data_IF_158817411011
#
_entry.id   IF_158817411011
#
_cell.length_a   1.000
_cell.length_b   1.000
_cell.length_c   1.000
_cell.angle_alpha   90.00
_cell.angle_beta   90.00
_cell.angle_gamma   90.00
#
_symmetry.space_group_name_H-M   'P 1'
#
loop_
_entity.id
_entity.type
_entity.pdbx_description
1 polymer ?
#
# COMPACT_ATOMS: atom_id res chain seq x y z
N UNK A 1 -19.66 12.20 13.02
CA UNK A 1 -18.56 12.03 13.67
C UNK A 1 -17.75 12.86 12.63
N UNK A 2 -16.50 13.66 13.71
CA UNK A 2 -16.49 14.73 12.92
C UNK A 2 -14.85 13.95 12.26
N UNK A 3 -14.61 14.50 10.96
CA UNK A 3 -13.91 14.48 10.29
C UNK A 3 -12.48 14.15 10.55
N UNK A 4 -12.11 14.78 11.31
CA UNK A 4 -11.00 14.95 12.50
C UNK A 4 -10.44 13.61 13.06
N UNK A 5 -11.58 13.09 14.06
CA UNK A 5 -11.46 11.98 14.90
C UNK A 5 -11.30 10.97 14.14
N UNK A 6 -11.78 10.86 12.72
CA UNK A 6 -11.62 9.92 11.93
C UNK A 6 -10.40 9.67 11.37
N UNK A 7 -9.65 10.80 10.74
CA UNK A 7 -8.32 10.84 10.66
C UNK A 7 -7.55 10.41 11.47
N UNK A 8 -7.42 10.56 12.58
CA UNK A 8 -6.76 10.10 13.61
C UNK A 8 -6.62 8.56 13.90
N UNK A 9 -8.08 7.89 14.02
CA UNK A 9 -8.19 6.98 14.03
C UNK A 9 -7.72 6.10 12.89
N UNK A 10 -7.43 6.53 11.80
CA UNK A 10 -6.95 6.05 10.41
C UNK A 10 -5.95 5.82 10.24
N UNK A 11 -4.94 6.90 11.07
CA UNK A 11 -3.63 6.82 11.16
C UNK A 11 -2.55 6.33 12.28
N UNK A 12 -3.73 6.04 13.25
CA UNK A 12 -3.15 4.98 14.31
C UNK A 12 -3.41 3.50 13.83
N UNK A 13 -4.30 2.86 12.68
CA UNK A 13 -4.31 2.03 12.41
C UNK A 13 -3.06 1.10 11.71
N UNK A 14 -2.08 2.25 11.32
CA UNK A 14 -0.41 2.02 10.73
C UNK A 14 0.27 1.04 12.25
N UNK A 15 0.07 2.07 13.18
CA UNK A 15 1.34 1.77 14.38
C UNK A 15 0.64 0.66 15.00
N UNK A 16 -0.63 0.43 15.19
CA UNK A 16 -1.52 -0.73 16.28
C UNK A 16 -1.60 -1.65 15.53
N UNK A 17 -2.24 -1.51 14.52
CA UNK A 17 -2.64 -2.40 13.70
C UNK A 17 -2.13 -3.44 12.37
N UNK A 18 -1.63 -3.07 11.17
CA UNK A 18 -0.83 -2.98 10.63
C UNK A 18 0.92 -3.82 10.91
N UNK A 19 1.21 -2.71 11.44
CA UNK A 19 2.71 -2.92 11.42
C UNK A 19 2.57 -4.02 12.72
N UNK A 20 1.89 -4.19 13.31
CA UNK A 20 2.09 -5.02 14.61
C UNK A 20 1.60 -6.86 14.35
N UNK A 21 1.15 -6.43 13.07
CA UNK A 21 -0.09 -7.87 12.54
C UNK A 21 1.36 -8.53 11.72
N UNK A 22 1.97 -7.69 11.15
CA UNK A 22 2.80 -8.01 10.29
C UNK A 22 4.17 -8.40 11.17
N UNK A 23 4.59 -7.30 11.89
CA UNK A 23 5.68 -8.11 13.08
C UNK A 23 4.91 -9.95 13.37
N UNK A 24 4.14 -9.77 13.81
CA UNK A 24 3.56 -11.13 14.40
C UNK A 24 4.17 -11.84 13.46
N UNK A 25 3.29 -12.40 12.16
CA UNK A 25 3.76 -12.94 11.14
C UNK A 25 4.93 -13.22 11.31
N UNK A 26 6.08 -12.50 11.42
CA UNK A 26 8.11 -12.25 11.20
C UNK A 26 8.19 -13.56 12.54
N UNK A 27 7.57 -12.86 13.30
CA UNK A 27 8.06 -13.75 14.60
C UNK A 27 7.62 -15.05 14.06
N UNK A 28 6.45 -15.46 14.10
CA UNK A 28 5.79 -16.75 13.54
C UNK A 28 6.23 -17.59 12.72
N UNK A 29 7.57 -17.06 11.87
CA UNK A 29 8.05 -17.42 10.42
C UNK A 29 7.10 -17.76 9.56
N UNK A 30 6.18 -16.81 9.26
CA UNK A 30 4.78 -17.06 8.01
C UNK A 30 6.03 -16.32 7.25
N UNK A 31 6.54 -15.30 7.78
CA UNK A 31 6.89 -14.41 6.40
C UNK A 31 9.08 -13.73 6.78
N UNK A 32 9.35 -13.70 5.91
CA UNK A 32 10.93 -13.05 6.22
C UNK A 32 11.00 -11.10 5.60
N UNK A 33 10.66 -10.46 6.97
CA UNK A 33 11.18 -8.92 6.96
C UNK A 33 12.00 -9.03 8.08
N UNK A 34 13.11 -8.26 7.65
CA UNK A 34 14.21 -7.96 8.66
C UNK A 34 14.08 -6.30 9.03
N UNK A 35 13.32 -5.78 8.48
CA UNK A 35 12.88 -4.05 8.68
C UNK A 35 11.71 -3.74 9.50
N UNK A 36 10.46 -5.00 9.55
CA UNK A 36 9.21 -4.18 10.15
C UNK A 36 9.38 -4.27 11.42
N UNK A 37 9.85 -4.99 12.52
CA UNK A 37 10.62 -4.57 13.85
C UNK A 37 10.90 -3.16 14.17
N UNK A 38 11.28 -2.58 13.35
CA UNK A 38 12.05 -1.16 13.59
C UNK A 38 11.03 0.05 13.76
N UNK A 39 9.63 -0.13 13.33
CA UNK A 39 8.34 0.31 12.74
C UNK A 39 7.49 0.06 14.08
N UNK A 40 7.85 -1.07 15.06
CA UNK A 40 6.79 -1.78 15.25
C UNK A 40 7.07 -1.04 17.14
N UNK A 41 6.58 0.04 18.11
CA UNK A 41 6.86 0.27 19.27
C UNK A 41 6.72 -1.09 20.30
N UNK A 42 5.26 -1.26 19.95
CA UNK A 42 4.95 -2.26 20.86
C UNK A 42 4.54 -3.82 20.28
N UNK A 43 5.27 -4.74 20.58
CA UNK A 43 4.95 -6.32 19.81
C UNK A 43 3.71 -7.08 20.30
N UNK A 44 2.71 -6.85 19.28
CA UNK A 44 1.81 -7.88 19.50
C UNK A 44 1.48 -9.13 19.07
N UNK A 45 0.80 -9.91 20.02
CA UNK A 45 0.78 -11.20 19.69
C UNK A 45 -0.49 -11.23 19.09
N UNK A 46 -0.65 -12.17 17.58
CA UNK A 46 -1.94 -12.44 16.46
C UNK A 46 -2.34 -13.98 16.81
N UNK A 47 -4.06 -13.88 16.68
CA UNK A 47 -4.12 -15.23 16.54
C UNK A 47 -3.79 -16.53 15.07
N UNK A 48 -4.18 -17.42 15.31
CA UNK A 48 -3.05 -17.91 13.88
C UNK A 48 -4.15 -17.76 12.91
N UNK A 49 -5.09 -17.42 12.60
CA UNK A 49 -6.36 -16.65 11.69
C UNK A 49 -5.41 -15.40 11.35
N UNK A 50 -5.22 -14.58 11.70
CA UNK A 50 -4.82 -13.03 11.62
C UNK A 50 -3.83 -13.37 11.09
N UNK A 51 -2.80 -14.33 11.63
CA UNK A 51 -1.74 -14.07 10.69
C UNK A 51 -1.77 -14.98 9.31
N UNK A 52 -2.39 -16.01 9.29
CA UNK A 52 -2.29 -16.58 8.28
C UNK A 52 -3.03 -15.45 6.97
N UNK A 53 -4.04 -14.70 7.59
CA UNK A 53 -4.69 -13.64 6.83
C UNK A 53 -3.61 -12.68 6.23
N UNK A 54 -2.73 -12.19 6.69
CA UNK A 54 -1.86 -10.91 6.81
C UNK A 54 -0.69 -12.06 6.36
N UNK A 55 -0.28 -13.04 6.30
CA UNK A 55 0.64 -13.66 5.22
C UNK A 55 0.07 -13.91 3.56
N UNK A 56 -1.12 -14.13 3.69
CA UNK A 56 -1.79 -14.62 2.15
C UNK A 56 -1.75 -12.83 1.26
N UNK A 57 -2.33 -12.11 2.30
CA UNK A 57 -2.14 -11.01 1.84
C UNK A 57 -0.75 -10.46 1.39
N UNK A 58 0.53 -10.60 2.64
CA UNK A 58 1.77 -10.20 2.11
C UNK A 58 2.15 -11.17 0.97
N UNK A 59 1.82 -12.27 0.67
CA UNK A 59 2.07 -13.27 -0.10
C UNK A 59 1.70 -12.84 -1.64
N UNK A 60 0.15 -12.39 -1.99
CA UNK A 60 -0.41 -12.40 -2.94
C UNK A 60 0.09 -10.58 -3.40
N UNK A 61 0.25 -9.68 -2.89
CA UNK A 61 1.24 -8.44 -3.22
C UNK A 61 2.81 -9.07 -3.76
N UNK A 62 3.34 -10.12 -2.80
CA UNK A 62 4.62 -10.20 -3.36
C UNK A 62 4.76 -11.00 -4.30
N UNK A 63 3.91 -11.46 -4.76
CA UNK A 63 3.82 -12.95 -6.15
C UNK A 63 3.74 -11.37 -7.09
N UNK A 64 2.70 -11.01 -7.18
CA UNK A 64 2.12 -10.07 -8.26
C UNK A 64 3.80 -8.74 -8.37
N UNK A 65 3.86 -8.47 -7.55
CA UNK A 65 4.87 -7.59 -7.51
C UNK A 65 6.14 -8.19 -8.25
N UNK A 66 6.44 -9.37 -8.01
CA UNK A 66 7.52 -9.53 -8.79
C UNK A 66 7.70 -10.21 -9.88
N UNK A 67 6.13 -10.58 -10.44
CA UNK A 67 5.98 -11.15 -11.91
C UNK A 67 6.04 -9.51 -12.45
N UNK A 68 5.56 -8.39 -12.33
CA UNK A 68 5.40 -6.87 -12.49
C UNK A 68 7.16 -6.51 -12.50
N UNK A 69 7.81 -6.75 -11.83
CA UNK A 69 9.29 -6.42 -12.13
C UNK A 69 9.82 -7.82 -12.73
N UNK A 70 9.43 -8.86 -12.83
CA UNK A 70 10.03 -9.56 -14.32
C UNK A 70 9.62 -9.53 -15.30
N UNK A 71 8.40 -8.96 -15.71
CA UNK A 71 7.96 -9.06 -16.94
C UNK A 71 8.62 -7.92 -17.96
N UNK A 72 8.62 -8.58 -18.84
CA UNK A 72 9.46 -7.63 -20.31
C UNK A 72 11.36 -7.72 -20.19
N UNK A 73 11.74 -8.44 -19.64
CA UNK A 73 12.95 -9.10 -19.56
C UNK A 73 13.53 -9.46 -20.67
N UNK A 74 12.75 -10.33 -21.22
CA UNK A 74 13.80 -11.51 -22.13
C UNK A 74 13.62 -11.06 -23.83
N UNK A 75 13.28 -9.97 -24.25
CA UNK A 75 13.61 -9.65 -25.53
C UNK A 75 15.42 -8.52 -25.96
N UNK A 76 16.13 -9.75 -26.18
CA UNK A 76 17.74 -9.44 -27.36
C UNK A 76 18.39 -8.05 -27.07
N UNK A 77 17.70 -7.38 -26.29
CA UNK A 77 18.95 -5.98 -26.34
C UNK A 77 18.90 -5.52 -24.65
N UNK A 78 19.84 -5.54 -24.30
CA UNK A 78 20.50 -4.93 -22.72
C UNK A 78 20.12 -3.93 -21.99
N UNK A 79 18.78 -4.13 -21.95
CA UNK A 79 17.80 -3.08 -21.29
C UNK A 79 17.13 -3.08 -19.87
N UNK A 80 16.70 -3.58 -18.75
CA UNK A 80 16.06 -3.99 -18.19
C UNK A 80 15.10 -2.55 -18.02
N UNK A 81 13.91 -3.18 -18.94
CA UNK A 81 12.75 -1.94 -18.71
C UNK A 81 12.28 -1.25 -17.26
N UNK A 82 12.99 0.41 -17.28
CA UNK A 82 12.89 1.05 -15.85
C UNK A 82 10.98 0.99 -15.57
N UNK A 83 11.10 0.03 -14.17
CA UNK A 83 10.06 0.37 -13.69
C UNK A 83 9.73 0.55 -12.38
N UNK A 84 8.58 1.59 -12.61
CA UNK A 84 8.36 1.97 -10.82
C UNK A 84 7.27 1.35 -10.41
N UNK A 85 7.74 2.07 -8.78
CA UNK A 85 6.51 1.61 -7.91
C UNK A 85 5.47 2.73 -7.26
N UNK A 86 4.92 2.86 -6.75
CA UNK A 86 3.82 3.88 -6.20
C UNK A 86 2.64 3.62 -5.32
N UNK A 87 3.18 3.30 -3.88
CA UNK A 87 2.35 3.17 -2.47
C UNK A 87 1.91 4.13 -2.25
N UNK A 88 0.26 3.93 -2.49
CA UNK A 88 -0.77 4.58 -2.45
C UNK A 88 -0.74 4.68 -0.44
N UNK A 89 -0.78 4.81 0.32
CA UNK A 89 -0.83 5.09 2.13
C UNK A 89 0.24 4.07 2.76
N UNK A 90 1.11 4.55 2.09
CA UNK A 90 1.78 3.68 2.36
C UNK A 90 2.25 2.88 3.85
N UNK A 91 2.09 3.41 4.65
CA UNK A 91 2.47 3.58 6.32
C UNK A 91 3.76 3.49 6.77
N UNK A 92 4.10 1.67 7.49
CA UNK A 92 5.33 1.47 7.32
C UNK A 92 5.81 0.31 6.66
N UNK A 93 5.28 0.49 5.62
CA UNK A 93 5.74 -0.42 4.78
C UNK A 93 7.28 -0.85 4.55
N UNK A 94 7.20 -1.90 3.92
CA UNK A 94 9.02 -2.47 4.19
C UNK A 94 9.52 -3.02 2.76
N UNK A 95 8.47 -2.85 2.06
CA UNK A 95 9.20 -3.33 0.85
C UNK A 95 10.21 -3.00 -0.14
N UNK A 96 10.24 -1.75 0.11
CA UNK A 96 11.19 -1.48 -0.61
C UNK A 96 12.49 -1.93 -0.19
N UNK A 97 12.91 -1.77 1.51
CA UNK A 97 13.98 -2.13 1.89
C UNK A 97 14.42 -3.71 1.67
N UNK A 98 13.06 -4.69 2.04
CA UNK A 98 13.09 -6.03 1.04
C UNK A 98 14.06 -6.13 -0.11
N UNK A 99 13.25 -5.07 -1.20
CA UNK A 99 13.64 -5.32 -2.39
C UNK A 99 15.13 -4.92 -2.62
N UNK A 100 15.61 -3.94 -2.26
CA UNK A 100 16.84 -3.49 -2.04
C UNK A 100 18.21 -4.79 -1.68
N UNK A 101 17.57 -5.87 -0.36
CA UNK A 101 18.46 -6.84 0.00
C UNK A 101 18.56 -7.86 -1.24
N UNK A 102 17.13 -7.99 -1.47
CA UNK A 102 16.76 -9.07 -2.78
C UNK A 102 17.36 -8.42 -3.92
N UNK A 103 18.12 -7.46 -4.34
CA UNK A 103 18.96 -6.93 -5.51
C UNK A 103 17.55 -6.76 -6.36
N UNK A 104 16.16 -6.31 -5.97
CA UNK A 104 15.44 -6.60 -7.06
C UNK A 104 14.61 -5.33 -7.05
N UNK A 105 15.00 -4.29 -6.47
CA UNK A 105 14.37 -2.79 -6.19
C UNK A 105 14.28 -1.99 -8.00
N UNK A 106 12.92 -1.50 -7.66
CA UNK A 106 12.62 -0.94 -8.96
C UNK A 106 13.58 0.39 -9.26
N UNK A 107 13.24 0.86 -11.01
CA UNK A 107 14.10 1.84 -11.43
C UNK A 107 13.42 3.31 -10.44
N UNK A 108 12.69 3.26 -9.93
CA UNK A 108 11.84 4.18 -8.63
C UNK A 108 10.92 3.38 -7.88
N UNK A 109 10.93 4.29 -6.41
CA UNK A 109 9.98 3.70 -5.79
C UNK A 109 9.36 4.96 -4.74
N UNK A 110 8.30 5.16 -5.04
CA UNK A 110 7.41 6.51 -4.47
C UNK A 110 6.43 6.13 -3.67
N UNK A 111 6.53 6.58 -2.17
CA UNK A 111 5.40 6.07 -0.95
C UNK A 111 4.64 7.65 -0.78
N UNK A 112 3.61 7.40 -0.64
CA UNK A 112 2.45 8.33 -0.92
C UNK A 112 1.77 8.19 0.96
N UNK A 113 1.81 9.19 2.23
CA UNK A 113 1.17 9.45 2.99
C UNK A 113 0.76 10.52 4.08
N UNK A 114 0.51 10.34 4.90
CA UNK A 114 -0.37 11.72 5.70
C UNK A 114 1.29 12.45 6.10
N UNK A 115 1.43 13.65 6.54
CA UNK A 115 2.69 14.05 6.74
C UNK A 115 2.73 13.59 8.23
N UNK A 116 1.65 13.62 9.37
CA UNK A 116 1.83 12.52 10.33
C UNK A 116 2.77 11.10 10.52
N UNK A 117 2.68 10.57 9.56
CA UNK A 117 2.64 9.06 9.16
C UNK A 117 4.33 9.21 8.80
N UNK A 118 4.39 10.04 7.65
CA UNK A 118 5.43 10.17 6.80
C UNK A 118 6.85 11.27 7.71
N UNK A 119 6.39 11.70 8.43
CA UNK A 119 7.39 11.90 9.64
C UNK A 119 8.01 11.42 10.65
N UNK A 120 7.11 10.63 10.73
CA UNK A 120 7.51 9.34 11.95
C UNK A 120 8.37 8.27 10.52
N UNK A 121 7.73 7.95 9.89
CA UNK A 121 8.78 6.78 8.76
C UNK A 121 10.34 7.77 8.67
N UNK A 122 10.23 9.19 8.03
CA UNK A 122 11.72 9.57 7.96
C UNK A 122 12.32 9.98 8.94
N UNK A 123 11.86 10.22 10.04
CA UNK A 123 12.70 10.05 11.46
C UNK A 123 13.57 8.95 11.70
N UNK A 124 12.56 7.56 11.25
CA UNK A 124 13.14 6.65 11.86
C UNK A 124 14.07 5.94 10.41
N UNK A 125 14.04 5.96 9.21
CA UNK A 125 14.87 6.14 8.08
C UNK A 125 15.76 7.27 8.48
N UNK A 126 16.66 8.31 9.16
CA UNK A 126 17.54 9.00 9.44
C UNK A 126 18.60 8.53 10.47
N UNK A 127 17.38 8.02 11.27
CA UNK A 127 17.84 7.19 12.55
C UNK A 127 18.69 6.67 12.84
N UNK A 128 18.07 5.47 11.75
CA UNK A 128 18.12 4.20 11.97
C UNK A 128 19.46 3.39 10.90
N UNK A 129 20.54 3.09 11.32
CA UNK A 129 21.51 2.63 10.21
C UNK A 129 20.83 1.59 9.11
N UNK A 130 20.27 1.05 9.28
CA UNK A 130 19.71 -0.42 9.07
C UNK A 130 18.62 0.08 7.48
N UNK A 131 17.95 1.07 8.07
CA UNK A 131 17.07 1.73 6.92
C UNK A 131 18.15 3.00 5.44
N UNK A 132 18.62 3.96 6.76
CA UNK A 132 19.86 4.75 6.04
C UNK A 132 20.62 4.76 5.24
N UNK A 133 21.45 3.03 5.12
CA UNK A 133 21.78 2.47 4.34
C UNK A 133 21.37 2.11 2.86
N UNK A 134 19.58 1.89 2.74
CA UNK A 134 19.27 1.45 2.05
C UNK A 134 18.76 2.20 0.85
N UNK A 135 19.21 3.40 1.33
CA UNK A 135 18.82 4.56 0.04
C UNK A 135 20.02 5.38 -0.16
N UNK A 136 19.94 6.01 -1.15
CA UNK A 136 21.58 6.75 -1.65
C UNK A 136 21.80 7.74 -0.64
N UNK A 137 23.42 7.46 -0.39
CA UNK A 137 23.59 8.32 -0.05
C UNK A 137 23.76 10.03 0.45
N UNK A 138 23.72 10.36 -0.95
CA UNK A 138 22.71 11.65 -1.23
C UNK A 138 21.93 11.97 -1.03
N UNK A 139 21.03 11.23 -0.29
CA UNK A 139 19.70 11.23 0.23
C UNK A 139 19.32 12.94 0.99
N UNK A 140 18.19 13.40 0.29
CA UNK A 140 17.99 14.52 1.44
C UNK A 140 16.59 14.10 1.90
N UNK A 141 16.37 14.31 3.35
CA UNK A 141 15.83 13.75 4.32
C UNK A 141 15.45 14.78 5.50
N UNK A 142 14.15 15.16 5.16
CA UNK A 142 13.69 16.27 5.95
C UNK A 142 11.94 15.80 7.23
N UNK A 143 12.54 15.76 8.34
CA UNK A 143 11.35 15.11 9.49
C UNK A 143 10.85 15.93 9.07
N UNK A 144 10.43 17.60 9.38
CA UNK A 144 9.90 18.44 9.41
C UNK A 144 9.04 18.68 8.37
N UNK A 145 9.28 18.62 7.35
CA UNK A 145 8.43 18.55 5.85
C UNK A 145 7.58 17.17 5.84
N UNK A 146 8.80 15.91 6.48
CA UNK A 146 7.94 14.42 6.40
C UNK A 146 8.40 13.91 5.15
N UNK A 147 9.72 14.12 4.63
CA UNK A 147 9.83 13.89 2.91
C UNK A 147 11.27 12.98 3.43
N UNK A 148 11.69 12.19 2.25
CA UNK A 148 12.77 11.52 2.36
C UNK A 148 13.06 11.44 0.71
N UNK A 149 14.19 11.78 -0.01
CA UNK A 149 14.01 12.45 -1.42
C UNK A 149 15.74 11.56 -2.08
N UNK A 150 15.83 10.50 -2.10
CA UNK A 150 16.65 9.53 -2.67
C UNK A 150 16.92 9.32 -4.00
N UNK A 151 18.26 8.90 -4.57
CA UNK A 151 17.54 8.59 -6.59
C UNK A 151 16.70 7.38 -6.83
N UNK A 152 16.53 6.42 -6.06
CA UNK A 152 15.86 5.50 -6.49
C UNK A 152 15.09 5.61 -5.24
N UNK A 153 14.22 6.11 -3.82
CA UNK A 153 13.39 5.73 -2.86
C UNK A 153 12.63 7.62 -2.82
N UNK A 154 11.40 7.50 -2.95
CA UNK A 154 10.95 8.76 -2.16
C UNK A 154 9.89 8.52 -1.02
N UNK A 155 9.81 9.49 -0.64
CA UNK A 155 8.65 9.46 0.88
C UNK A 155 8.29 10.98 0.57
N UNK A 156 7.15 10.50 0.44
CA UNK A 156 6.19 11.80 0.54
C UNK A 156 5.02 12.62 1.04
N UNK A 157 4.62 13.42 1.49
CA UNK A 157 3.26 14.40 2.42
C UNK A 157 2.78 14.19 1.46
N UNK A 158 1.61 13.59 1.25
CA UNK A 158 0.08 13.97 0.57
C UNK A 158 -1.09 13.54 1.16
N UNK A 159 -2.04 14.57 1.23
CA UNK A 159 -3.63 13.57 1.16
C UNK A 159 -4.07 13.25 0.49
N UNK A 160 -3.95 12.05 -0.06
CA UNK A 160 -4.95 10.98 -1.23
C UNK A 160 -6.25 11.96 -1.63
N UNK A 161 -6.86 12.28 -1.06
CA UNK A 161 -8.04 13.26 -1.38
C UNK A 161 -7.94 14.17 -2.74
N UNK A 162 -6.81 15.43 -2.27
CA UNK A 162 -6.54 16.33 -2.87
C UNK A 162 -5.70 16.09 -4.36
N UNK A 163 -6.06 15.49 -4.97
CA UNK A 163 -5.80 15.52 -6.52
C UNK A 163 -5.25 16.32 -7.16
N UNK A 164 -4.95 17.45 -7.34
CA UNK A 164 -4.29 18.68 -7.39
C UNK A 164 -2.63 18.22 -7.09
N UNK A 165 -2.81 18.55 -5.35
CA UNK A 165 -1.57 18.04 -4.88
C UNK A 165 -0.85 16.74 -5.10
N UNK A 166 -1.93 15.71 -5.68
CA UNK A 166 -0.88 14.35 -5.99
C UNK A 166 0.11 14.56 -7.31
N UNK A 167 -0.78 15.41 -8.44
CA UNK A 167 0.52 16.05 -9.67
C UNK A 167 1.80 16.42 -8.86
N UNK A 168 1.65 17.59 -8.42
CA UNK A 168 2.58 17.94 -7.75
C UNK A 168 3.21 17.28 -7.22
N UNK A 169 2.97 15.98 -6.32
CA UNK A 169 3.95 15.80 -5.85
C UNK A 169 4.43 13.69 -6.56
N UNK A 170 3.77 13.69 -7.39
CA UNK A 170 4.42 12.91 -8.76
C UNK A 170 5.38 13.06 -9.58
N UNK A 171 5.17 14.89 -9.57
CA UNK A 171 5.91 15.66 -10.30
C UNK A 171 7.77 15.82 -9.59
N UNK A 172 7.02 15.97 -8.42
CA UNK A 172 8.05 16.49 -7.42
C UNK A 172 9.32 14.86 -7.16
N UNK A 173 8.35 13.79 -7.14
CA UNK A 173 9.09 12.56 -7.34
C UNK A 173 9.98 11.89 -8.08
N UNK A 174 9.77 13.15 -9.57
CA UNK A 174 10.45 12.75 -10.78
C UNK A 174 10.10 11.73 -11.63
N UNK A 175 8.45 10.76 -11.29
CA UNK A 175 7.80 9.61 -11.63
C UNK A 175 7.92 10.34 -13.22
N UNK A 176 8.23 8.64 -14.27
CA UNK A 176 7.53 9.26 -15.76
C UNK A 176 6.24 8.30 -15.64
N UNK A 177 5.36 9.47 -16.14
CA UNK A 177 4.43 8.72 -16.36
C UNK A 177 4.05 7.53 -17.42
N UNK A 178 5.28 7.28 -18.16
CA UNK A 178 4.87 6.94 -19.32
C UNK A 178 5.51 5.51 -19.09
N UNK A 179 6.54 5.32 -18.36
CA UNK A 179 6.68 3.94 -17.60
C UNK A 179 5.77 3.07 -16.92
N UNK A 180 6.50 1.78 -17.15
CA UNK A 180 5.45 1.02 -16.84
C UNK A 180 5.37 0.64 -14.76
N UNK A 181 4.40 1.32 -14.42
CA UNK A 181 4.22 1.76 -12.85
C UNK A 181 2.84 0.87 -12.29
N UNK A 182 3.76 0.13 -10.79
CA UNK A 182 2.87 -0.65 -10.46
C UNK A 182 2.43 0.23 -8.97
N UNK A 183 1.08 0.33 -8.92
CA UNK A 183 0.47 1.22 -7.95
C UNK A 183 -0.06 0.34 -6.83
N UNK A 184 0.11 0.57 -5.91
CA UNK A 184 -0.24 -0.13 -4.21
C UNK A 184 -1.37 0.46 -3.71
N UNK A 185 -2.44 -0.04 -3.20
CA UNK A 185 -3.43 0.80 -2.16
C UNK A 185 -3.50 -0.69 -1.35
N UNK A 186 -2.97 -0.86 -0.34
CA UNK A 186 -3.44 -1.88 0.76
C UNK A 186 -4.21 -1.61 1.90
N UNK A 187 -5.14 -2.12 2.01
CA UNK A 187 -5.97 -1.52 3.18
C UNK A 187 -5.79 0.56 2.88
N UNK A 188 -6.18 0.97 1.93
CA UNK A 188 -6.56 2.35 1.83
C UNK A 188 -7.71 2.84 1.32
N UNK A 189 -8.35 2.59 0.56
CA UNK A 189 -9.63 3.48 -0.61
C UNK A 189 -10.35 3.20 0.55
N UNK A 190 -10.85 1.79 1.23
CA UNK A 190 -11.84 1.81 2.04
C UNK A 190 -12.03 2.74 3.51
N UNK A 191 -11.49 3.44 3.63
CA UNK A 191 -10.86 4.53 4.59
C UNK A 191 -11.24 5.98 3.83
N UNK A 192 -11.76 5.98 3.06
CA UNK A 192 -11.86 7.16 2.44
C UNK A 192 -13.49 7.13 1.50
N UNK A 193 -14.21 8.44 1.50
CA UNK A 193 -15.14 8.67 1.14
C UNK A 193 -15.72 7.88 -0.38
N UNK A 194 -16.40 7.32 -0.44
CA UNK A 194 -17.14 6.59 -1.97
C UNK A 194 -16.28 7.82 -3.38
N UNK A 195 -16.49 9.26 -3.49
CA UNK A 195 -16.29 10.55 -4.10
C UNK A 195 -14.59 10.23 -4.52
N UNK A 196 -13.65 10.36 -3.20
CA UNK A 196 -12.46 10.32 -3.04
C UNK A 196 -11.66 8.83 -3.55
N UNK A 197 -11.97 7.90 -3.72
CA UNK A 197 -11.99 6.84 -4.10
C UNK A 197 -12.03 6.88 -4.98
N UNK A 198 -13.31 6.40 -6.09
CA UNK A 198 -13.17 7.28 -7.23
C UNK A 198 -12.12 8.44 -8.13
N UNK A 199 -12.11 9.39 -7.18
CA UNK A 199 -11.32 10.51 -7.91
C UNK A 199 -9.86 9.94 -7.77
N UNK A 200 -9.35 8.98 -6.85
CA UNK A 200 -8.02 8.34 -6.98
C UNK A 200 -7.47 7.47 -8.25
N UNK A 201 -8.82 6.47 -7.93
CA UNK A 201 -8.53 5.61 -9.58
C UNK A 201 -9.04 5.73 -10.44
N UNK A 202 -9.81 7.14 -11.13
CA UNK A 202 -9.91 7.75 -11.84
C UNK A 202 -8.41 8.43 -12.14
N UNK A 203 -7.88 9.29 -11.57
CA UNK A 203 -6.92 9.87 -11.39
C UNK A 203 -5.19 9.41 -11.96
N UNK A 204 -5.37 8.22 -11.62
CA UNK A 204 -4.38 7.33 -11.32
C UNK A 204 -4.59 6.29 -12.97
N UNK A 205 -5.70 6.18 -13.52
CA UNK A 205 -5.79 5.68 -15.26
C UNK A 205 -5.45 6.78 -16.00
N UNK A 206 -6.08 8.06 -15.91
CA UNK A 206 -5.20 9.18 -16.90
C UNK A 206 -4.10 9.33 -16.20
N UNK A 207 -3.40 9.27 -15.52
CA UNK A 207 -1.97 9.68 -15.51
C UNK A 207 -1.11 8.83 -15.52
N UNK A 208 -1.05 7.39 -16.04
CA UNK A 208 0.06 6.57 -16.26
C UNK A 208 -1.05 5.84 -17.78
N UNK A 209 0.58 6.00 -18.30
CA UNK A 209 0.13 5.41 -19.73
C UNK A 209 -0.05 3.69 -20.09
N UNK A 210 0.88 3.11 -18.61
CA UNK A 210 0.78 1.78 -18.48
C UNK A 210 1.24 1.35 -17.41
N UNK A 211 -0.15 0.88 -16.25
CA UNK A 211 0.01 0.12 -14.94
C UNK A 211 -0.70 -0.39 -14.48
N UNK A 212 -0.63 -1.50 -13.40
CA UNK A 212 -0.87 -2.46 -12.87
C UNK A 212 -1.17 -1.86 -11.02
N UNK A 213 -2.97 -2.01 -11.13
CA UNK A 213 -3.56 -1.17 -10.04
C UNK A 213 -3.45 -2.31 -9.08
N UNK A 214 -2.88 -2.94 -7.73
CA UNK A 214 -3.12 -3.57 -6.88
C UNK A 214 -3.74 -2.79 -5.47
N UNK A 215 -5.01 -3.97 -5.59
CA UNK A 215 -6.03 -3.29 -4.31
C UNK A 215 -6.30 -4.55 -3.80
N UNK A 216 -6.23 -4.42 -2.22
CA UNK A 216 -6.41 -5.35 -1.44
C UNK A 216 -7.05 -4.42 -0.26
N UNK A 217 -8.65 -4.99 0.10
CA UNK A 217 -8.96 -4.00 1.27
C UNK A 217 -10.47 -5.22 1.55
N UNK A 218 -10.82 -4.64 2.71
CA UNK A 218 -12.04 -5.56 2.76
C UNK A 218 -13.31 -5.69 1.65
N UNK A 219 -14.55 -6.42 2.05
CA UNK A 219 -15.89 -7.18 1.12
C UNK A 219 -16.70 -7.16 1.93
N UNK A 220 -18.18 -7.73 1.48
CA UNK A 220 -18.93 -8.49 2.32
C UNK A 220 -19.33 -7.40 3.47
N UNK A 221 -20.03 -6.27 3.32
CA UNK A 221 -20.06 -5.88 5.16
C UNK A 221 -21.06 -6.35 5.77
N UNK A 222 -22.26 -7.22 4.98
CA UNK A 222 -23.75 -7.45 5.69
C UNK A 222 -23.75 -9.49 6.02
N UNK A 223 -22.22 -9.58 5.67
CA UNK A 223 -22.39 -10.90 6.62
C UNK A 223 -21.91 -11.05 8.01
N UNK A 224 -22.49 -11.71 9.10
CA UNK A 224 -22.05 -11.89 10.32
C UNK A 224 -20.23 -11.66 10.66
N UNK A 225 -19.58 -11.75 9.69
CA UNK A 225 -18.02 -11.54 9.88
C UNK A 225 -17.73 -9.93 9.79
N UNK A 226 -18.32 -9.67 8.46
CA UNK A 226 -18.48 -8.20 8.17
C UNK A 226 -19.18 -7.24 8.93
N UNK A 227 -20.09 -7.70 9.45
CA UNK A 227 -21.08 -6.63 10.65
C UNK A 227 -19.93 -6.57 12.17
N UNK A 228 -19.44 -7.53 12.34
CA UNK A 228 -18.40 -7.61 13.50
C UNK A 228 -17.22 -7.15 13.05
N UNK A 229 -16.92 -7.16 12.25
CA UNK A 229 -15.88 -6.13 11.76
C UNK A 229 -16.03 -4.55 11.41
N UNK A 230 -16.44 -4.28 11.09
CA UNK A 230 -16.97 -2.96 10.90
C UNK A 230 -17.59 -2.51 12.33
N UNK A 231 -18.52 -2.90 13.06
CA UNK A 231 -18.55 -2.81 14.94
C UNK A 231 -17.14 -2.46 15.36
N UNK A 232 -16.13 -2.91 15.33
CA UNK A 232 -15.21 -3.47 16.17
C UNK A 232 -14.35 -2.43 15.40
N UNK A 233 -14.44 -2.02 14.28
CA UNK A 233 -13.78 -0.55 13.70
C UNK A 233 -14.18 0.58 13.70
N UNK A 234 -15.57 0.81 14.24
CA UNK A 234 -15.93 1.79 14.37
C UNK A 234 -15.81 2.17 16.26
N UNK A 235 -16.07 1.10 17.25
CA UNK A 235 -15.75 1.48 18.09
C UNK A 235 -14.47 2.17 18.45
N UNK A 236 -13.37 1.80 17.42
CA UNK A 236 -11.88 2.64 17.50
C UNK A 236 -12.02 3.83 17.25
N UNK A 237 -12.96 4.09 16.56
CA UNK A 237 -13.10 5.50 15.93
C UNK A 237 -12.27 5.46 14.45
N UNK A 238 -12.81 3.95 14.00
CA UNK A 238 -11.94 4.18 12.32
C UNK A 238 -13.00 3.79 11.17
N UNK A 239 -13.58 4.57 11.12
CA UNK A 239 -15.04 3.84 9.92
C UNK A 239 -14.47 3.53 8.64
N UNK A 240 -14.98 2.45 8.30
CA UNK A 240 -14.95 2.36 6.49
C UNK A 240 -16.07 2.84 5.64
N UNK A 241 -15.49 3.92 5.31
CA UNK A 241 -16.67 4.93 4.60
C UNK A 241 -16.72 4.38 3.05
N UNK A 242 -16.07 3.91 2.81
CA UNK A 242 -16.16 3.10 1.34
C UNK A 242 -17.15 1.68 1.20
N UNK A 243 -17.13 1.21 2.13
CA UNK A 243 -17.49 -0.58 2.52
C UNK A 243 -18.74 -0.82 1.69
N UNK A 244 -19.77 -0.14 1.95
CA UNK A 244 -21.10 -0.41 1.25
C UNK A 244 -21.42 0.40 -0.04
N UNK A 245 -20.15 1.51 -0.46
CA UNK A 245 -20.57 1.46 -1.92
C UNK A 245 -19.67 0.63 -3.00
N UNK A 246 -18.85 -0.29 -2.05
CA UNK A 246 -17.98 -1.22 -3.26
C UNK A 246 -17.78 -2.07 -2.30
N UNK A 247 -19.35 -3.02 -1.91
CA UNK A 247 -19.50 -4.11 -0.91
C UNK A 247 -18.95 -5.37 -1.29
N UNK A 248 -18.30 -6.02 -2.81
CA UNK A 248 -18.52 -6.97 -3.52
C UNK A 248 -17.34 -7.01 -4.32
N UNK A 249 -16.65 -8.17 -4.94
CA UNK A 249 -15.57 -8.20 -5.77
C UNK A 249 -15.78 -7.45 -6.95
N UNK A 250 -17.16 -8.08 -7.94
CA UNK A 250 -17.94 -7.61 -9.27
C UNK A 250 -17.95 -5.67 -8.67
N UNK A 251 -18.34 -5.31 -7.33
CA UNK A 251 -18.28 -3.98 -7.15
C UNK A 251 -17.25 -3.71 -7.09
N UNK A 252 -15.72 -3.86 -6.85
CA UNK A 252 -14.57 -3.32 -6.73
C UNK A 252 -14.20 -3.22 -8.71
N UNK A 253 -14.58 -4.47 -9.32
CA UNK A 253 -14.52 -4.22 -10.43
C UNK A 253 -15.03 -3.27 -11.26
N UNK A 254 -16.16 -3.03 -11.02
CA UNK A 254 -17.29 -1.82 -11.66
C UNK A 254 -16.41 -0.79 -11.25
N UNK A 255 -15.60 -0.20 -10.37
CA UNK A 255 -14.92 0.56 -9.66
C UNK A 255 -14.22 1.29 -10.51
N UNK A 256 -13.13 0.08 -10.79
CA UNK A 256 -12.18 0.31 -11.89
C UNK A 256 -12.49 0.34 -13.19
N UNK A 257 -13.70 -0.56 -14.13
CA UNK A 257 -14.25 -0.40 -15.10
C UNK A 257 -14.60 1.25 -15.51
N UNK A 258 -15.31 1.42 -14.38
CA UNK A 258 -16.10 2.95 -14.25
C UNK A 258 -15.06 4.06 -14.74
N UNK A 259 -14.03 3.93 -14.15
CA UNK A 259 -13.21 4.97 -14.12
C UNK A 259 -11.93 4.71 -15.10
N UNK A 260 -11.65 3.92 -15.86
CA UNK A 260 -11.18 3.79 -17.07
C UNK A 260 -9.83 2.88 -17.37
N UNK A 261 -10.20 1.87 -16.28
CA UNK A 261 -9.34 0.87 -16.41
C UNK A 261 -9.74 -0.51 -17.42
N UNK A 262 -8.94 -1.48 -17.79
CA UNK A 262 -9.29 -1.83 -18.95
C UNK A 262 -9.26 -3.39 -18.67
N UNK A 263 -8.23 -3.90 -17.55
CA UNK A 263 -8.13 -5.60 -18.36
C UNK A 263 -7.71 -5.39 -16.04
N UNK A 264 -8.87 -6.49 -15.48
CA UNK A 264 -9.12 -6.79 -13.98
C UNK A 264 -8.73 -8.35 -13.91
N UNK A 265 -8.25 -8.57 -12.66
CA UNK A 265 -7.69 -9.68 -12.12
C UNK A 265 -8.24 -9.96 -10.71
N UNK A 266 -9.23 -10.63 -10.70
CA UNK A 266 -9.86 -10.99 -8.90
C UNK A 266 -9.08 -12.27 -8.73
N UNK A 267 -8.04 -11.83 -7.30
CA UNK A 267 -7.93 -13.05 -6.66
C UNK A 267 -9.26 -13.01 -5.67
N UNK A 268 -9.97 -14.41 -5.51
CA UNK A 268 -10.61 -15.10 -4.68
C UNK A 268 -10.58 -14.32 -3.27
N UNK A 269 -11.51 -14.27 -2.47
CA UNK A 269 -11.32 -13.80 -1.02
C UNK A 269 -10.88 -14.84 -0.22
N UNK A 270 -9.59 -14.52 0.73
CA UNK A 270 -8.75 -15.22 1.81
C UNK A 270 -9.28 -16.45 2.10
N UNK A 271 -10.23 -17.05 1.77
CA UNK A 271 -11.23 -18.44 2.68
C UNK A 271 -12.20 -19.07 1.76
N UNK A 272 -11.95 -18.96 0.32
CA UNK A 272 -12.47 -20.14 -0.43
C UNK A 272 -11.70 -20.75 -0.45
N UNK A 273 -12.40 -22.26 -0.73
CA UNK A 273 -11.74 -23.72 -1.48
C UNK A 273 -12.26 -23.52 -2.89
N UNK A 274 -11.32 -24.04 -3.65
CA UNK A 274 -11.37 -23.66 -5.25
C UNK A 274 -12.74 -24.90 -5.61
N UNK A 275 -13.53 -25.17 -5.25
CA UNK A 275 -14.83 -26.43 -5.27
C UNK A 275 -15.90 -25.57 -4.60
N UNK A 276 -17.07 -25.09 -5.75
CA UNK A 276 -18.42 -25.18 -5.40
C UNK A 276 -18.51 -24.46 -6.84
N UNK A 277 -18.36 -25.23 -7.83
CA UNK A 277 -19.20 -24.97 -9.10
C UNK A 277 -19.45 -26.17 -9.30
N UNK A 278 -20.45 -26.84 -8.83
CA UNK A 278 -21.21 -27.99 -9.41
C UNK A 278 -22.78 -27.51 -9.51
#
# INVERSE_FOLDING_TARGET
MDSHSNKEAVQATNDDDASASKLSCVKKGYMKDDYVHLFVRRPMRRSPIINRGHFARWAALRKLLNQFLDAGGNGGEKGHLKKQILSLGAGFDTTYFQLQDEGRAPYLYVELDFKEVTSKKATLIETCSHLRDKISATASISRESGEVLSDHYKLLPVDLRDIPKLDNVIALAGMNLSLPTFIIAECVLIYLDPDSSRSIVRWTSKAFSTAVFFLYEQIHPDDAFGQQMIRNLESRGCALLGIHDTPTLQAKENLFVDQGWQNFFTLLGMGTSPNLQQ
#
